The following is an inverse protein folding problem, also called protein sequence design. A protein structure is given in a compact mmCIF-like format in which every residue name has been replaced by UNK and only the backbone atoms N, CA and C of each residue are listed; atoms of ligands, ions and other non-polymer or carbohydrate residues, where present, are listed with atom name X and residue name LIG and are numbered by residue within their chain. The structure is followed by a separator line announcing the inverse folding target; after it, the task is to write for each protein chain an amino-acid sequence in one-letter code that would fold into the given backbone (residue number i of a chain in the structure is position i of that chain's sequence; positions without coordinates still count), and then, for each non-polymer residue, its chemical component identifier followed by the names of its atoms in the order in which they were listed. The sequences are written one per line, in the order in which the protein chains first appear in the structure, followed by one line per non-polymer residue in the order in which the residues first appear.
data_IF_958471590125
#
_entry.id   IF_958471590125
#
_cell.length_a   1.000
_cell.length_b   1.000
_cell.length_c   1.000
_cell.angle_alpha   90.00
_cell.angle_beta   90.00
_cell.angle_gamma   90.00
#
_symmetry.space_group_name_H-M   'P 1'
#
loop_
_entity.id
_entity.type
_entity.pdbx_description
1 polymer ?
#
# COMPACT_ATOMS: atom_id res chain seq x y z
N UNK A 1 -6.58 21.67 -21.68
CA UNK A 1 -5.79 21.13 -20.33
C UNK A 1 -6.98 20.14 -20.71
N UNK A 2 -6.74 19.04 -19.66
CA UNK A 2 -7.71 17.82 -19.26
C UNK A 2 -7.85 16.96 -18.27
N UNK A 3 -8.74 16.64 -17.64
CA UNK A 3 -9.08 16.71 -16.15
C UNK A 3 -8.54 15.00 -15.92
N UNK A 4 -7.58 14.56 -15.19
CA UNK A 4 -7.06 13.27 -14.90
C UNK A 4 -8.00 12.65 -14.22
N UNK A 5 -8.50 11.04 -15.18
CA UNK A 5 -8.24 10.26 -14.77
C UNK A 5 -8.78 9.26 -13.46
N UNK A 6 -8.07 9.59 -12.74
CA UNK A 6 -7.56 9.26 -11.33
C UNK A 6 -8.06 10.03 -10.23
N UNK A 7 -6.93 11.64 -10.20
CA UNK A 7 -7.35 12.34 -8.93
C UNK A 7 -8.12 14.07 -9.80
N UNK A 8 -8.86 14.05 -10.69
CA UNK A 8 -9.42 15.26 -11.13
C UNK A 8 -8.64 16.26 -11.65
N UNK A 9 -7.41 16.02 -10.81
CA UNK A 9 -6.36 17.62 -11.27
C UNK A 9 -6.48 17.85 -12.95
N UNK A 10 -6.04 18.93 -13.37
CA UNK A 10 -6.35 19.61 -14.96
C UNK A 10 -4.50 19.54 -14.70
N UNK A 11 -4.60 19.13 -16.32
CA UNK A 11 -2.97 18.73 -17.00
C UNK A 11 -2.83 18.47 -18.43
N UNK A 12 -1.77 19.01 -18.75
CA UNK A 12 -1.82 18.96 -20.42
C UNK A 12 -0.82 17.57 -21.37
N UNK A 13 -0.86 17.33 -20.49
CA UNK A 13 -0.07 15.38 -21.24
C UNK A 13 -1.26 15.43 -22.12
N UNK A 14 -1.27 14.42 -23.27
CA UNK A 14 -1.97 13.48 -23.90
C UNK A 14 -2.43 12.14 -23.26
N UNK A 15 -1.56 11.69 -22.09
CA UNK A 15 -2.84 10.51 -21.84
C UNK A 15 -4.00 11.21 -20.69
N UNK A 16 -5.16 9.92 -20.40
CA UNK A 16 -5.61 9.62 -19.53
C UNK A 16 -5.37 10.51 -18.05
N UNK A 17 -4.30 10.31 -17.85
CA UNK A 17 -3.77 10.44 -16.20
C UNK A 17 -2.75 11.40 -15.94
N UNK A 18 -2.80 12.28 -15.05
CA UNK A 18 -1.50 13.36 -15.23
C UNK A 18 -0.06 12.78 -14.53
N UNK A 19 0.83 13.32 -15.22
CA UNK A 19 2.39 12.32 -14.97
C UNK A 19 2.51 11.83 -13.80
N UNK A 20 2.11 12.34 -12.62
CA UNK A 20 2.31 11.73 -10.77
C UNK A 20 1.55 10.58 -11.29
N UNK A 21 0.14 10.56 -11.83
CA UNK A 21 -0.78 8.71 -11.67
C UNK A 21 0.03 7.99 -12.50
N UNK A 22 0.22 8.75 -13.62
CA UNK A 22 1.61 7.30 -14.63
C UNK A 22 2.45 7.11 -14.61
N UNK A 23 2.82 7.75 -13.36
CA UNK A 23 4.31 6.99 -12.53
C UNK A 23 4.05 5.92 -11.96
N UNK A 24 2.78 6.17 -11.16
CA UNK A 24 2.44 4.91 -10.45
C UNK A 24 1.88 3.60 -11.29
N UNK A 25 1.04 4.24 -12.62
CA UNK A 25 1.09 3.10 -13.43
C UNK A 25 2.30 2.26 -13.98
N UNK A 26 3.25 3.31 -14.61
CA UNK A 26 4.18 2.28 -15.14
C UNK A 26 5.16 1.70 -14.54
N UNK A 27 4.99 1.81 -13.04
CA UNK A 27 5.74 0.86 -12.12
C UNK A 27 5.42 -0.29 -11.49
N UNK A 28 3.77 -0.74 -11.74
CA UNK A 28 2.98 -1.57 -11.71
C UNK A 28 2.51 -2.40 -12.74
N UNK A 29 3.65 -2.56 -14.19
CA UNK A 29 3.40 -3.60 -15.09
C UNK A 29 2.90 -4.71 -15.21
N UNK A 30 2.66 -5.73 -13.87
CA UNK A 30 2.01 -6.85 -13.55
C UNK A 30 1.43 -6.81 -13.81
N UNK A 31 -0.01 -5.87 -14.02
CA UNK A 31 -1.17 -5.76 -13.91
C UNK A 31 -1.75 -4.55 -15.20
N UNK A 32 -3.11 -5.01 -15.53
CA UNK A 32 -3.52 -3.57 -16.49
C UNK A 32 -3.56 -2.54 -16.03
N UNK A 33 -3.04 -1.85 -17.03
CA UNK A 33 -3.20 -0.53 -17.00
C UNK A 33 -4.82 -0.33 -16.70
N UNK A 34 -6.35 -0.66 -17.27
CA UNK A 34 -7.46 -0.17 -16.77
C UNK A 34 -7.57 -0.78 -15.31
N UNK A 35 -7.34 -2.05 -14.88
CA UNK A 35 -7.41 -2.15 -13.54
C UNK A 35 -6.93 -1.36 -12.66
N UNK A 36 -5.15 -1.09 -13.23
CA UNK A 36 -4.67 0.13 -11.84
C UNK A 36 -5.24 1.42 -11.67
N UNK A 37 -6.21 1.71 -12.84
CA UNK A 37 -6.51 3.13 -12.78
C UNK A 37 -7.72 3.24 -12.09
N UNK A 38 -8.83 2.08 -12.07
CA UNK A 38 -9.93 1.63 -11.42
C UNK A 38 -9.56 1.98 -9.76
N UNK A 39 -8.53 1.02 -9.48
CA UNK A 39 -7.74 0.57 -8.17
C UNK A 39 -7.77 2.45 -7.78
N UNK A 40 -6.71 2.98 -8.48
CA UNK A 40 -6.11 4.28 -7.77
C UNK A 40 -7.22 5.28 -7.76
N UNK A 41 -8.15 5.33 -8.77
CA UNK A 41 -9.17 6.07 -8.79
C UNK A 41 -10.33 6.04 -6.83
N UNK A 42 -10.60 4.79 -7.00
CA UNK A 42 -11.39 4.54 -5.77
C UNK A 42 -10.59 4.78 -4.56
N UNK A 43 -9.12 4.80 -4.92
CA UNK A 43 -8.30 4.75 -3.42
C UNK A 43 -8.05 6.69 -3.19
N UNK A 44 -7.76 7.39 -4.20
CA UNK A 44 -7.53 8.65 -4.23
C UNK A 44 -8.51 9.52 -3.53
N UNK A 45 -7.56 10.31 -2.69
CA UNK A 45 -7.67 11.08 -1.57
C UNK A 45 -7.53 13.26 -2.53
N UNK A 46 -8.67 12.89 -2.54
CA UNK A 46 -8.87 14.51 -3.67
C UNK A 46 -8.38 15.85 -2.98
N UNK A 47 -8.84 15.92 -1.96
CA UNK A 47 -8.43 16.48 -0.92
C UNK A 47 -7.13 16.99 -0.49
N UNK A 48 -6.27 16.07 -0.26
CA UNK A 48 -4.87 16.04 0.05
C UNK A 48 -4.12 15.87 -1.37
N UNK A 49 -4.67 15.50 -2.69
CA UNK A 49 -3.94 15.59 -4.02
C UNK A 49 -3.74 16.51 -4.38
N UNK A 50 -3.08 17.62 -4.70
CA UNK A 50 -3.17 18.83 -4.60
C UNK A 50 -0.77 19.14 -5.44
N UNK A 51 -1.20 19.59 -6.89
CA UNK A 51 0.11 19.90 -7.70
C UNK A 51 0.39 18.85 -8.05
N UNK A 52 1.39 18.44 -7.63
CA UNK A 52 2.58 17.05 -8.12
C UNK A 52 1.87 16.06 -6.84
N UNK A 53 1.32 16.19 -5.90
CA UNK A 53 1.16 15.60 -4.78
C UNK A 53 0.46 14.85 -4.98
N UNK A 54 0.35 13.32 -4.96
CA UNK A 54 -0.90 12.55 -4.79
C UNK A 54 -0.41 11.61 -3.51
N UNK A 55 -2.22 11.56 -2.96
CA UNK A 55 -2.33 10.46 -2.03
C UNK A 55 -3.28 9.58 -2.08
N UNK A 56 -2.92 8.87 -1.42
CA UNK A 56 -4.28 7.19 -1.73
C UNK A 56 -4.62 6.79 -0.42
N UNK A 57 -6.01 6.25 -0.44
CA UNK A 57 -5.89 6.07 1.14
C UNK A 57 -6.31 4.57 0.65
N UNK A 58 -5.22 3.50 1.77
CA UNK A 58 -5.34 2.04 1.90
C UNK A 58 -6.37 1.49 2.10
N UNK A 59 -6.89 0.71 1.41
CA UNK A 59 -7.91 0.65 1.35
C UNK A 59 -8.76 -0.43 2.45
N UNK A 60 -8.17 -1.26 3.44
CA UNK A 60 -8.19 -1.88 4.79
C UNK A 60 -8.09 -1.03 5.81
N UNK A 61 -6.90 0.15 6.17
CA UNK A 61 -6.60 0.74 7.50
C UNK A 61 -7.57 2.50 7.31
N UNK A 62 -7.56 2.41 5.69
CA UNK A 62 -8.28 3.88 5.94
C UNK A 62 -6.91 4.89 5.93
N UNK A 63 -5.93 4.33 6.60
CA UNK A 63 -4.77 5.58 6.45
C UNK A 63 -3.96 6.10 5.09
N UNK A 64 -4.09 7.47 4.96
CA UNK A 64 -3.74 7.84 3.92
C UNK A 64 -2.48 8.21 3.29
N UNK A 65 -1.70 7.89 2.20
CA UNK A 65 -0.10 7.89 2.55
C UNK A 65 0.34 7.93 1.07
N UNK A 66 1.22 8.38 0.68
CA UNK A 66 1.86 8.44 -1.02
C UNK A 66 2.31 7.30 -1.45
N UNK A 67 2.47 6.54 -2.48
CA UNK A 67 3.40 6.13 -3.26
C UNK A 67 4.88 6.10 -2.89
N UNK A 68 5.44 5.72 -2.31
CA UNK A 68 7.02 5.61 -2.65
C UNK A 68 7.51 5.98 -4.05
N UNK A 69 8.20 6.74 -4.12
CA UNK A 69 8.73 6.71 -5.63
C UNK A 69 10.12 6.38 -5.56
N UNK A 70 10.93 5.55 -4.93
CA UNK A 70 12.42 5.87 -5.00
C UNK A 70 12.91 4.60 -4.89
N UNK A 71 11.93 3.52 -4.53
CA UNK A 71 12.74 1.71 -4.85
C UNK A 71 12.86 1.12 -6.15
N UNK A 72 13.67 0.88 -6.46
CA UNK A 72 14.33 0.08 -8.03
C UNK A 72 14.49 -1.11 -7.17
N UNK A 73 14.97 -0.94 -6.12
CA UNK A 73 15.60 -2.29 -5.08
C UNK A 73 14.40 -3.05 -4.24
N UNK A 74 13.44 -3.14 -4.65
CA UNK A 74 12.14 -3.51 -4.25
C UNK A 74 11.82 -3.03 -2.68
N UNK A 75 10.50 -3.75 -2.40
CA UNK A 75 10.26 -3.08 -0.98
C UNK A 75 10.59 -3.52 0.27
N UNK A 76 11.34 -3.00 0.88
CA UNK A 76 11.58 -4.06 2.48
C UNK A 76 10.69 -3.45 3.07
N UNK A 77 10.00 -4.92 4.06
CA UNK A 77 8.91 -5.26 4.36
C UNK A 77 8.93 -4.36 6.04
N UNK A 78 10.15 -4.19 6.47
CA UNK A 78 10.04 -3.28 7.57
C UNK A 78 10.03 -1.94 7.39
N UNK A 79 11.07 -1.01 6.84
CA UNK A 79 11.22 0.08 6.64
C UNK A 79 10.10 0.94 5.61
N UNK A 80 9.92 -0.16 4.35
CA UNK A 80 8.66 0.42 3.33
C UNK A 80 7.00 -0.18 4.34
N UNK A 81 6.95 -0.47 5.23
CA UNK A 81 5.87 -1.09 6.15
C UNK A 81 4.61 -0.27 5.54
N UNK A 82 4.83 1.05 5.71
CA UNK A 82 3.79 2.13 5.72
C UNK A 82 3.60 2.53 4.09
N UNK A 83 4.42 2.09 3.34
CA UNK A 83 4.35 2.58 1.74
C UNK A 83 3.19 1.94 0.96
N UNK A 84 2.28 2.71 0.41
CA UNK A 84 1.37 2.18 -0.49
C UNK A 84 2.05 1.72 -1.25
N UNK A 85 1.00 0.07 -2.16
CA UNK A 85 1.19 -0.31 -3.21
C UNK A 85 0.27 -1.03 -3.74
N UNK A 86 0.20 -1.32 -4.71
CA UNK A 86 -1.34 -2.22 -5.31
C UNK A 86 -1.42 -3.97 -5.43
N UNK A 87 -2.10 -4.35 -5.34
CA UNK A 87 -2.19 -5.94 -4.94
C UNK A 87 -4.07 -6.16 -4.67
N UNK A 88 -4.26 -7.87 -5.68
CA UNK A 88 -5.59 -8.28 -5.55
C UNK A 88 -5.93 -8.13 -3.76
N UNK A 89 -7.23 -7.44 -4.04
CA UNK A 89 -8.09 -7.66 -2.35
C UNK A 89 -8.25 -8.93 -1.78
N UNK A 90 -8.11 -10.29 -2.37
CA UNK A 90 -8.15 -11.30 -1.73
C UNK A 90 -6.83 -12.09 -2.74
N UNK A 91 -6.39 -13.22 -1.85
CA UNK A 91 -4.70 -13.73 -2.66
C UNK A 91 -5.83 -14.40 -3.79
N UNK A 92 -6.57 -14.69 -4.37
CA UNK A 92 -7.05 -15.00 -6.16
C UNK A 92 -6.86 -13.93 -7.24
N UNK A 93 -6.23 -14.67 -8.04
CA UNK A 93 -5.73 -13.50 -8.91
C UNK A 93 -6.62 -12.97 -10.04
N UNK A 94 -8.22 -12.93 -9.81
CA UNK A 94 -9.45 -12.66 -10.65
C UNK A 94 -9.97 -11.93 -9.45
N UNK A 95 -9.65 -11.32 -8.49
CA UNK A 95 -9.85 -10.45 -7.18
C UNK A 95 -10.06 -8.84 -7.85
N UNK A 96 -10.32 -7.86 -7.37
CA UNK A 96 -10.16 -6.50 -8.16
C UNK A 96 -8.99 -6.28 -7.26
N UNK A 97 -8.31 -5.33 -7.93
CA UNK A 97 -7.18 -4.60 -7.37
C UNK A 97 -7.47 -3.61 -6.31
N UNK A 98 -6.73 -3.64 -4.79
CA UNK A 98 -6.81 -1.93 -4.38
C UNK A 98 -5.49 -1.52 -3.79
N UNK A 99 -5.58 -0.34 -3.45
CA UNK A 99 -4.29 0.27 -2.89
C UNK A 99 -4.40 0.02 -0.96
N UNK A 100 -2.91 -0.66 -1.35
CA UNK A 100 -2.74 -1.30 0.64
C UNK A 100 -1.23 -0.96 0.82
N UNK A 101 -1.41 -0.95 2.09
CA UNK A 101 0.00 -0.78 2.64
C UNK A 101 0.49 -1.85 2.70
N UNK A 102 2.29 -1.89 2.41
CA UNK A 102 3.04 -2.92 2.22
C UNK A 102 2.98 -3.62 3.13
N UNK A 103 2.92 -3.75 4.60
CA UNK A 103 2.35 -4.67 5.46
C UNK A 103 1.50 -5.56 5.40
N UNK A 104 0.59 -4.86 4.87
CA UNK A 104 -0.86 -5.97 4.78
C UNK A 104 -0.92 -6.83 3.39
N UNK A 105 -0.13 -6.44 2.78
CA UNK A 105 0.50 -7.26 1.46
C UNK A 105 1.20 -8.44 2.05
N UNK A 106 2.04 -8.09 2.55
CA UNK A 106 3.09 -9.36 3.42
C UNK A 106 2.53 -10.05 4.33
N UNK A 107 1.22 -9.71 5.09
CA UNK A 107 0.26 -10.70 6.04
C UNK A 107 -0.78 -11.33 4.90
N UNK A 108 -1.04 -11.05 4.00
CA UNK A 108 -1.83 -11.24 3.10
C UNK A 108 -1.42 -12.88 2.23
N UNK A 109 -0.05 -12.57 1.98
CA UNK A 109 0.73 -13.58 0.95
C UNK A 109 1.58 -14.60 1.71
N UNK A 110 2.19 -14.02 3.11
CA UNK A 110 3.18 -14.75 3.83
C UNK A 110 2.81 -15.21 5.54
N UNK A 111 1.61 -15.03 5.49
CA UNK A 111 1.24 -15.31 6.72
C UNK A 111 0.62 -16.82 6.99
N UNK A 112 1.37 -17.69 7.83
CA UNK A 112 0.84 -18.62 8.15
C UNK A 112 -0.21 -18.61 9.69
N UNK A 113 -1.08 -19.31 9.48
CA UNK A 113 -2.17 -19.68 10.94
C UNK A 113 -1.44 -19.42 12.08
N UNK A 114 -0.41 -19.93 12.11
CA UNK A 114 0.57 -19.68 13.36
C UNK A 114 1.18 -18.46 13.58
N UNK A 115 1.52 -17.91 12.75
CA UNK A 115 1.96 -16.19 12.76
C UNK A 115 0.90 -15.30 12.84
N UNK A 116 -0.43 -15.46 12.13
CA UNK A 116 -1.06 -14.65 12.53
C UNK A 116 -1.83 -15.00 13.84
N UNK A 117 -1.89 -15.92 14.57
CA UNK A 117 -2.25 -15.96 16.16
C UNK A 117 -1.44 -15.32 16.66
N UNK A 118 0.61 -15.16 16.45
CA UNK A 118 1.17 -14.79 17.32
C UNK A 118 0.94 -13.06 16.62
N UNK A 119 0.95 -12.37 15.68
CA UNK A 119 0.68 -11.60 15.49
C UNK A 119 -0.60 -10.63 16.72
N UNK A 120 -1.76 -11.71 16.22
CA UNK A 120 -2.77 -11.23 17.19
C UNK A 120 -2.65 -11.18 18.75
N UNK A 121 -1.62 -12.02 19.23
CA UNK A 121 -1.48 -12.49 20.40
C UNK A 121 -0.72 -10.92 21.04
N UNK A 122 0.29 -10.93 20.24
CA UNK A 122 1.67 -9.82 20.14
C UNK A 122 0.65 -8.07 20.39
N UNK A 123 -0.48 -7.96 19.54
CA UNK A 123 -1.31 -6.98 19.58
C UNK A 123 -2.27 -6.96 20.85
N UNK A 124 -2.54 -7.94 21.32
CA UNK A 124 -3.21 -7.98 22.36
C UNK A 124 -2.38 -7.03 24.05
N UNK A 125 -1.61 -7.87 23.51
CA UNK A 125 -0.60 -7.81 25.09
C UNK A 125 0.11 -6.30 24.99
N UNK A 126 0.39 -5.41 23.49
CA UNK A 126 0.75 -4.33 23.80
C UNK A 126 -0.65 -3.56 23.95
N UNK A 127 -1.28 -3.04 23.51
CA UNK A 127 -2.84 -2.87 24.46
C UNK A 127 -3.28 -2.75 25.53
N UNK A 128 -3.13 -4.25 26.21
CA UNK A 128 -3.01 -4.52 27.50
C UNK A 128 -2.03 -3.79 28.29
N UNK A 129 -1.11 -2.69 27.87
CA UNK A 129 0.33 -2.53 28.27
C UNK A 129 0.96 -3.81 29.20
N UNK A 130 1.08 -4.79 28.78
CA UNK A 130 1.95 -5.97 28.92
C UNK A 130 2.94 -6.22 28.11
N UNK A 131 3.45 -5.61 27.26
CA UNK A 131 4.47 -5.41 26.92
C UNK A 131 5.22 -3.91 26.28
N UNK A 132 6.29 -4.00 26.17
CA UNK A 132 7.26 -2.72 25.80
C UNK A 132 7.03 -2.55 24.89
N UNK A 133 7.34 -1.09 23.80
CA UNK A 133 6.76 -1.08 22.35
C UNK A 133 8.08 -1.64 21.68
N UNK A 134 9.52 -1.46 22.17
CA UNK A 134 10.29 -2.15 21.69
C UNK A 134 10.48 -3.45 21.47
N UNK A 135 10.25 -4.25 22.31
CA UNK A 135 9.90 -6.19 22.74
C UNK A 135 9.23 -6.69 21.76
N UNK A 136 7.50 -5.68 21.57
CA UNK A 136 6.59 -5.51 20.17
C UNK A 136 7.04 -5.50 18.97
N UNK A 137 8.28 -4.11 18.25
CA UNK A 137 8.49 -4.45 17.54
C UNK A 137 9.72 -5.19 17.02
N UNK A 138 10.75 -5.74 18.08
CA UNK A 138 11.30 -6.90 17.97
C UNK A 138 10.78 -8.25 17.49
N UNK A 139 9.67 -8.42 18.31
CA UNK A 139 9.07 -10.05 18.17
C UNK A 139 8.16 -9.90 16.81
N UNK A 140 7.19 -8.73 16.24
CA UNK A 140 7.75 -9.23 15.81
C UNK A 140 8.03 -8.85 14.16
N UNK A 141 9.16 -8.36 13.27
CA UNK A 141 10.39 -8.18 13.31
C UNK A 141 10.41 -9.87 12.59
N UNK A 142 10.45 -10.96 13.93
CA UNK A 142 11.33 -11.94 14.13
C UNK A 142 9.87 -12.83 13.19
N UNK A 143 8.53 -12.85 13.49
CA UNK A 143 7.60 -13.09 13.04
C UNK A 143 7.48 -13.29 11.80
N UNK A 144 7.98 -12.18 10.59
CA UNK A 144 7.55 -11.79 9.56
C UNK A 144 9.11 -12.84 8.86
N UNK A 145 9.78 -13.28 9.46
CA UNK A 145 11.10 -13.79 8.63
C UNK A 145 12.07 -12.55 8.30
N UNK A 146 12.36 -11.93 8.65
CA UNK A 146 13.62 -10.77 8.36
C UNK A 146 14.57 -10.74 9.70
N UNK A 147 15.35 -11.78 9.62
CA UNK A 147 16.89 -11.84 10.23
C UNK A 147 17.62 -11.05 9.26
N UNK A 148 18.35 -10.20 10.14
CA UNK A 148 19.86 -9.63 8.76
C UNK A 148 20.59 -10.82 8.51
#
# INVERSE_FOLDING_TARGET
MTKCDICDNEHSESTKSCAPCQKIISKHKNFTASKLRDALRAACDKEKSKGDERYFKCFYTGITSKFNPTTEAGLDPWNDALVLTIDHENPDPNSRLVVSLNLINQMKHNLPKDKFKEIVIALGKHFRGDTKQEDFENKFKNMLGVTK
#
